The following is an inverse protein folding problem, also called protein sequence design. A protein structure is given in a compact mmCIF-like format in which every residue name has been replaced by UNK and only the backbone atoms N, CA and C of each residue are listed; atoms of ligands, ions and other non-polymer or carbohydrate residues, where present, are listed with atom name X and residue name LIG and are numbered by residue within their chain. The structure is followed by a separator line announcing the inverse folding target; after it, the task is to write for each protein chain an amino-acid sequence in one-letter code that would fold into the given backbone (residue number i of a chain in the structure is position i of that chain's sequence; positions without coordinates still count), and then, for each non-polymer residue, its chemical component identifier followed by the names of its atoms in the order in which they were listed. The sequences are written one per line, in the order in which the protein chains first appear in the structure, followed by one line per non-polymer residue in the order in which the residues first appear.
data_IF_787987212804
#
_entry.id   IF_787987212804
#
_cell.length_a   1.000
_cell.length_b   1.000
_cell.length_c   1.000
_cell.angle_alpha   90.00
_cell.angle_beta   90.00
_cell.angle_gamma   90.00
#
_symmetry.space_group_name_H-M   'P 1'
#
loop_
_entity.id
_entity.type
_entity.pdbx_description
1 polymer ?
#
# COMPACT_ATOMS: atom_id res chain seq x y z
N UNK A 1 14.89 3.30 -3.63
CA UNK A 1 14.30 4.85 -3.66
C UNK A 1 13.89 4.21 -1.62
N UNK A 2 13.37 5.29 -1.22
CA UNK A 2 12.70 4.84 0.38
C UNK A 2 12.24 4.13 0.62
N UNK A 3 11.11 4.05 -0.60
CA UNK A 3 10.09 2.42 -0.17
C UNK A 3 10.76 1.20 -0.21
N UNK A 4 11.51 1.04 -1.27
CA UNK A 4 12.53 -0.22 -1.33
C UNK A 4 13.10 -0.54 -0.36
N UNK A 5 13.55 0.45 0.46
CA UNK A 5 14.13 -0.14 1.55
C UNK A 5 13.89 -0.85 2.91
N UNK A 6 12.63 -0.73 2.87
CA UNK A 6 11.79 -1.35 3.82
C UNK A 6 10.41 -2.00 3.19
N UNK A 7 10.10 -1.87 2.21
CA UNK A 7 8.98 -2.49 1.33
C UNK A 7 9.25 -3.23 0.19
N UNK A 8 8.40 -4.11 0.00
CA UNK A 8 8.67 -4.68 -1.54
C UNK A 8 7.81 -3.92 -2.51
N UNK A 9 7.78 -3.22 -3.32
CA UNK A 9 6.72 -2.42 -4.07
C UNK A 9 6.04 -3.87 -5.01
N UNK A 10 5.05 -3.66 -4.78
CA UNK A 10 4.34 -4.50 -6.06
C UNK A 10 3.32 -3.91 -6.53
N UNK A 11 2.86 -3.64 -7.76
CA UNK A 11 1.75 -3.13 -9.06
C UNK A 11 0.72 -4.12 -9.40
N UNK A 12 0.23 -3.87 -9.04
CA UNK A 12 -1.39 -4.96 -9.75
C UNK A 12 -2.34 -4.09 -10.39
N UNK A 13 -2.38 -4.53 -11.97
CA UNK A 13 -3.75 -3.86 -12.93
C UNK A 13 -4.80 -4.54 -12.51
N UNK A 14 -5.43 -4.04 -12.33
CA UNK A 14 -7.06 -4.20 -11.90
C UNK A 14 -7.48 -4.86 -12.99
N UNK A 15 -7.27 -5.19 -14.22
CA UNK A 15 -8.01 -5.29 -15.66
C UNK A 15 -7.15 -6.61 -15.83
N UNK A 16 -5.71 -6.78 -15.66
CA UNK A 16 -4.88 -7.94 -16.22
C UNK A 16 -4.78 -8.98 -14.92
N UNK A 17 -4.49 -8.64 -13.99
CA UNK A 17 -4.57 -9.12 -12.92
C UNK A 17 -5.39 -9.77 -11.63
N UNK A 18 -5.20 -11.22 -11.38
CA UNK A 18 -6.00 -11.39 -10.46
C UNK A 18 -5.83 -10.89 -8.89
N UNK A 19 -6.74 -9.74 -8.08
CA UNK A 19 -6.55 -9.30 -7.51
C UNK A 19 -6.66 -9.67 -6.23
N UNK A 20 -7.49 -11.47 -6.05
CA UNK A 20 -7.76 -12.61 -4.59
C UNK A 20 -8.31 -11.36 -3.78
N UNK A 21 -9.17 -11.33 -2.94
CA UNK A 21 -9.53 -10.97 -1.86
C UNK A 21 -9.28 -9.51 -1.18
N UNK A 22 -8.92 -8.68 -2.37
CA UNK A 22 -8.56 -7.49 -2.32
C UNK A 22 -9.51 -6.84 -2.91
N UNK A 23 -10.28 -6.02 -2.21
CA UNK A 23 -11.08 -4.67 -3.16
C UNK A 23 -11.03 -3.70 -3.14
N UNK A 24 -11.62 -2.53 -3.93
CA UNK A 24 -11.00 -1.26 -4.62
C UNK A 24 -12.34 -0.23 -4.81
N UNK A 25 -12.73 0.80 -4.49
CA UNK A 25 -13.78 1.60 -5.13
C UNK A 25 -13.21 2.43 -6.24
N UNK A 26 -11.82 2.59 -6.39
CA UNK A 26 -11.16 3.48 -7.71
C UNK A 26 -9.89 3.38 -7.41
N UNK A 27 -9.01 3.42 -8.89
CA UNK A 27 -7.80 3.39 -8.82
C UNK A 27 -7.31 4.65 -8.71
N UNK A 28 -6.12 5.03 -8.06
CA UNK A 28 -5.24 4.20 -7.31
C UNK A 28 -5.38 3.44 -6.02
N UNK A 29 -5.32 2.03 -5.54
CA UNK A 29 -5.42 1.55 -4.41
C UNK A 29 -4.51 1.28 -3.55
N UNK A 30 -3.82 1.76 -2.60
CA UNK A 30 -2.75 1.18 -2.01
C UNK A 30 -2.94 0.21 -1.07
N UNK A 31 -2.41 -0.68 -0.85
CA UNK A 31 -2.00 -1.93 0.02
C UNK A 31 -1.16 -1.62 0.52
N UNK A 32 -0.58 -1.57 2.07
CA UNK A 32 0.28 -1.47 2.67
C UNK A 32 0.22 -3.05 3.40
N UNK A 33 0.81 -4.12 3.18
CA UNK A 33 0.99 -5.57 3.92
C UNK A 33 1.76 -6.23 4.89
N UNK A 34 1.89 -6.86 5.81
CA UNK A 34 3.01 -7.33 6.46
C UNK A 34 3.30 -9.00 5.62
N UNK A 35 4.31 -9.23 6.08
CA UNK A 35 4.88 -10.83 5.60
C UNK A 35 3.87 -11.74 5.71
N UNK A 36 2.59 -11.67 6.97
CA UNK A 36 1.63 -12.27 6.44
C UNK A 36 0.33 -12.19 5.67
N UNK A 37 0.37 -11.19 4.98
CA UNK A 37 -0.54 -11.06 3.78
C UNK A 37 -1.55 -10.11 4.70
N UNK A 38 -1.74 -10.00 6.17
CA UNK A 38 -2.46 -9.02 6.71
C UNK A 38 -2.29 -7.62 6.61
N UNK A 39 -3.45 -6.94 5.86
CA UNK A 39 -3.28 -5.83 5.85
C UNK A 39 -3.22 -4.75 6.86
N UNK A 40 -2.07 -4.00 6.91
CA UNK A 40 -1.88 -2.71 8.01
C UNK A 40 -2.09 -1.42 7.40
N UNK A 41 -2.51 -1.06 6.35
CA UNK A 41 -3.38 -0.04 6.17
C UNK A 41 -4.08 0.16 4.64
N UNK A 42 -4.85 0.44 4.20
CA UNK A 42 -5.35 0.71 2.96
C UNK A 42 -5.91 2.37 2.76
N UNK A 43 -5.29 2.91 1.51
CA UNK A 43 -5.59 4.11 0.80
C UNK A 43 -6.77 4.11 -0.32
N UNK A 44 -7.61 4.52 -0.07
CA UNK A 44 -8.54 4.35 -1.13
C UNK A 44 -8.73 5.65 -2.33
N UNK A 45 -7.92 5.78 -3.48
CA UNK A 45 -8.24 6.89 -4.42
C UNK A 45 -6.97 7.88 -4.17
N UNK A 46 -5.85 7.75 -3.43
CA UNK A 46 -5.09 8.23 -3.20
C UNK A 46 -4.67 9.67 -4.05
N UNK A 47 -5.46 10.78 -3.96
CA UNK A 47 -5.63 11.91 -4.55
C UNK A 47 -4.88 12.97 -4.26
N UNK A 48 -3.90 12.93 -3.66
CA UNK A 48 -2.69 13.68 -3.21
C UNK A 48 -1.82 12.80 -2.58
N UNK A 49 -0.38 13.18 -3.05
CA UNK A 49 1.15 12.18 -2.91
C UNK A 49 1.51 13.22 -0.99
N UNK A 50 0.56 13.66 -0.73
CA UNK A 50 0.76 13.68 0.34
C UNK A 50 0.29 12.92 1.98
N UNK A 51 -0.85 12.60 1.33
CA UNK A 51 -1.06 11.24 2.55
C UNK A 51 -0.62 9.98 2.01
N UNK A 52 0.06 9.60 0.80
CA UNK A 52 0.65 8.70 0.92
C UNK A 52 1.91 9.00 1.46
N UNK A 53 2.59 9.90 1.46
CA UNK A 53 3.88 10.30 2.41
C UNK A 53 3.48 10.22 3.71
N UNK A 54 2.78 10.55 4.00
CA UNK A 54 2.20 10.75 5.63
C UNK A 54 1.98 9.11 6.06
N UNK A 55 1.24 8.28 5.34
CA UNK A 55 0.77 6.83 5.66
C UNK A 55 2.42 5.93 5.42
N UNK A 56 2.97 6.40 4.47
CA UNK A 56 4.45 5.52 4.92
C UNK A 56 4.99 5.78 5.85
N UNK A 57 5.21 6.95 6.24
CA UNK A 57 5.46 7.48 7.38
C UNK A 57 5.42 7.07 8.84
N UNK A 58 4.19 6.70 9.03
CA UNK A 58 3.30 6.31 10.09
C UNK A 58 3.87 5.07 10.06
N UNK A 59 3.75 4.36 8.67
CA UNK A 59 3.97 2.20 8.74
C UNK A 59 5.14 2.44 9.11
N UNK A 60 5.81 2.84 8.66
CA UNK A 60 8.20 2.93 9.01
C UNK A 60 8.22 3.34 10.39
N UNK A 61 7.23 3.68 11.27
CA UNK A 61 7.28 4.10 12.96
C UNK A 61 6.91 2.80 13.81
N UNK A 62 5.98 2.57 12.83
CA UNK A 62 5.19 0.91 13.31
C UNK A 62 6.28 -0.42 13.33
N UNK A 63 6.65 -0.41 11.93
CA UNK A 63 8.16 -1.11 11.42
C UNK A 63 9.48 -1.67 12.68
N UNK A 64 9.39 -0.01 13.25
CA UNK A 64 10.74 0.07 13.95
C UNK A 64 11.00 0.26 15.47
N UNK A 65 9.56 -0.40 15.79
CA UNK A 65 9.27 -0.77 17.22
C UNK A 65 10.11 -2.80 17.36
#
# INVERSE_FOLDING_TARGET
GRIEKNFIPLHLDIHDDNIHGLTYIGTPTFYFQNSGGRTIKRLDGASNIKEFTDALAEIEKLLKK
#
